data_IF_237405590993
#
_entry.id   IF_237405590993
#
_cell.length_a   1.000
_cell.length_b   1.000
_cell.length_c   1.000
_cell.angle_alpha   90.00
_cell.angle_beta   90.00
_cell.angle_gamma   90.00
#
_symmetry.space_group_name_H-M   'P 1'
#
loop_
_entity.id
_entity.type
_entity.pdbx_description
1 polymer ?
#
# COMPACT_ATOMS: atom_id res chain seq x y z
N UNK A 1 -37.23 40.17 -40.73
CA UNK A 1 -36.74 39.75 -39.48
C UNK A 1 -36.24 38.93 -38.32
N UNK A 2 -37.34 37.91 -37.97
CA UNK A 2 -37.61 36.60 -37.35
C UNK A 2 -36.37 35.65 -38.03
N UNK A 3 -36.21 35.70 -39.32
CA UNK A 3 -35.57 34.22 -39.94
C UNK A 3 -33.96 34.56 -39.45
N UNK A 4 -33.58 35.89 -40.18
CA UNK A 4 -32.43 36.52 -39.75
C UNK A 4 -31.45 36.27 -38.28
N UNK A 5 -32.63 36.23 -37.16
CA UNK A 5 -32.03 35.56 -36.05
C UNK A 5 -31.65 34.38 -36.00
N UNK A 6 -32.71 33.72 -36.59
CA UNK A 6 -32.72 32.07 -35.87
C UNK A 6 -31.73 31.64 -36.93
N UNK A 7 -31.15 32.56 -38.32
CA UNK A 7 -29.71 31.77 -38.61
C UNK A 7 -28.83 31.97 -38.01
N UNK A 8 -28.76 33.41 -37.07
CA UNK A 8 -27.14 33.94 -36.38
C UNK A 8 -27.65 32.86 -35.29
N UNK A 9 -28.49 32.37 -34.90
CA UNK A 9 -28.23 31.61 -33.30
C UNK A 9 -27.86 30.41 -33.51
N UNK A 10 -27.97 29.40 -35.19
CA UNK A 10 -27.94 28.11 -35.97
C UNK A 10 -25.97 28.18 -35.72
N UNK A 11 -25.78 29.36 -36.31
CA UNK A 11 -24.14 29.79 -36.80
C UNK A 11 -23.40 29.56 -35.75
N UNK A 12 -23.97 30.26 -34.64
CA UNK A 12 -23.06 30.07 -33.17
C UNK A 12 -22.91 28.90 -32.48
N UNK A 13 -23.76 27.78 -33.11
CA UNK A 13 -23.76 26.53 -32.59
C UNK A 13 -22.67 25.65 -32.51
N UNK A 14 -21.44 25.56 -33.77
CA UNK A 14 -20.31 24.18 -33.71
C UNK A 14 -19.37 24.58 -32.69
N UNK A 15 -19.04 26.01 -32.08
CA UNK A 15 -17.99 26.35 -30.76
C UNK A 15 -17.90 25.44 -29.65
N UNK A 16 -19.39 25.18 -28.85
CA UNK A 16 -19.49 24.63 -27.91
C UNK A 16 -18.96 23.14 -28.26
N UNK A 17 -19.31 22.59 -29.09
CA UNK A 17 -18.57 20.80 -29.31
C UNK A 17 -17.15 21.01 -28.89
N UNK A 18 -16.49 21.45 -27.71
CA UNK A 18 -15.45 20.64 -26.86
C UNK A 18 -15.59 19.07 -26.90
N UNK A 19 -15.18 18.71 -27.81
CA UNK A 19 -15.18 16.50 -27.56
C UNK A 19 -14.85 16.64 -25.81
N UNK A 20 -15.80 15.78 -25.22
CA UNK A 20 -15.45 15.55 -23.73
C UNK A 20 -14.60 14.71 -23.86
N UNK A 21 -13.68 15.47 -23.23
CA UNK A 21 -12.45 14.54 -23.03
C UNK A 21 -12.38 13.45 -22.13
N UNK A 22 -12.50 11.90 -22.70
CA UNK A 22 -12.64 10.48 -22.04
C UNK A 22 -11.65 10.69 -20.96
N UNK A 23 -11.66 10.75 -19.27
CA UNK A 23 -10.06 10.49 -18.52
C UNK A 23 -10.20 9.36 -19.26
N UNK A 24 -8.86 8.70 -19.17
CA UNK A 24 -8.12 7.48 -19.50
C UNK A 24 -8.81 6.77 -20.84
N UNK A 25 -9.21 7.51 -21.88
CA UNK A 25 -10.20 6.84 -22.81
C UNK A 25 -8.98 6.17 -24.05
N UNK A 26 -7.22 5.76 -23.39
CA UNK A 26 -6.87 4.75 -24.01
C UNK A 26 -6.41 3.94 -23.41
N UNK A 27 -7.08 3.92 -22.05
CA UNK A 27 -6.73 2.80 -20.88
C UNK A 27 -5.48 2.65 -20.30
N UNK A 28 -4.24 3.86 -20.47
CA UNK A 28 -2.73 3.81 -20.39
C UNK A 28 -2.75 4.49 -18.93
N UNK A 29 -3.93 5.29 -18.03
CA UNK A 29 -3.59 6.21 -16.80
C UNK A 29 -3.48 5.09 -15.84
N UNK A 30 -2.29 4.76 -15.66
CA UNK A 30 -2.01 3.43 -14.76
C UNK A 30 -1.74 4.32 -13.62
N UNK A 31 -2.06 3.86 -12.07
CA UNK A 31 -1.37 4.53 -10.76
C UNK A 31 -0.77 3.52 -9.85
N UNK A 32 -0.05 3.88 -9.18
CA UNK A 32 0.88 2.94 -7.99
C UNK A 32 0.22 3.67 -6.97
N UNK A 33 0.14 2.55 -6.11
CA UNK A 33 -0.23 2.35 -4.76
C UNK A 33 0.61 1.97 -4.08
N UNK A 34 1.49 2.64 -3.04
CA UNK A 34 2.07 1.80 -2.05
C UNK A 34 1.16 1.49 -1.08
N UNK A 35 0.63 0.09 -0.81
CA UNK A 35 -0.14 -0.60 0.25
C UNK A 35 0.23 -0.82 1.52
N UNK A 36 2.17 -0.63 2.09
CA UNK A 36 2.53 -0.90 2.75
C UNK A 36 4.14 -1.03 2.59
N UNK A 37 4.90 -0.74 3.68
CA UNK A 37 6.93 -1.07 3.71
C UNK A 37 6.70 -2.32 4.12
N UNK A 38 7.80 -2.59 3.84
CA UNK A 38 8.43 -3.47 4.61
C UNK A 38 10.22 -3.48 4.57
N UNK A 39 10.73 -3.52 6.09
CA UNK A 39 11.85 -3.64 6.32
C UNK A 39 13.22 -4.43 4.91
N UNK A 40 14.50 -3.72 4.90
CA UNK A 40 15.39 -4.60 3.43
C UNK A 40 15.44 -5.54 4.22
N UNK A 41 15.21 -6.51 3.27
CA UNK A 41 15.77 -7.95 3.16
C UNK A 41 14.71 -8.78 4.09
N UNK A 42 13.69 -8.25 4.97
CA UNK A 42 12.84 -8.92 5.18
C UNK A 42 11.62 -8.85 4.93
N UNK A 43 10.74 -9.98 5.27
CA UNK A 43 9.08 -9.54 4.87
C UNK A 43 8.13 -9.38 5.91
N UNK A 44 7.21 -9.25 5.56
CA UNK A 44 5.97 -9.47 6.77
C UNK A 44 4.56 -9.11 6.54
N UNK A 45 3.69 -9.58 7.65
CA UNK A 45 2.41 -10.14 7.72
C UNK A 45 1.41 -9.25 6.53
N UNK A 46 1.58 -7.98 6.04
CA UNK A 46 0.92 -7.52 5.60
C UNK A 46 0.98 -7.75 4.11
N UNK A 47 1.34 -8.82 3.83
CA UNK A 47 1.41 -9.35 1.91
C UNK A 47 0.67 -10.14 2.23
N UNK A 48 0.13 -10.98 3.33
CA UNK A 48 -0.98 -12.13 3.67
C UNK A 48 -2.16 -11.35 3.80
N UNK A 49 -2.21 -10.86 4.47
CA UNK A 49 -3.42 -9.96 5.31
C UNK A 49 -3.96 -8.70 4.76
N UNK A 50 -3.45 -8.33 3.49
CA UNK A 50 -3.92 -6.91 2.35
C UNK A 50 -5.22 -6.99 2.35
N UNK A 51 -6.26 -5.57 2.71
CA UNK A 51 -5.95 -4.90 3.51
C UNK A 51 -5.14 -4.45 4.87
N UNK A 52 -5.95 -5.53 5.78
CA UNK A 52 -4.84 -5.20 7.34
C UNK A 52 -3.58 -5.25 7.38
N UNK A 53 -3.37 -4.07 7.88
CA UNK A 53 -2.41 -3.48 8.32
C UNK A 53 -1.83 -3.72 9.90
N UNK A 54 -0.68 -5.09 9.91
CA UNK A 54 -0.58 -5.17 11.28
C UNK A 54 0.98 -5.05 11.67
N UNK A 55 1.29 -4.35 10.59
CA UNK A 55 3.06 -4.19 11.10
C UNK A 55 3.02 -2.65 10.30
N UNK A 56 3.54 -1.71 10.98
CA UNK A 56 3.98 -0.55 10.10
C UNK A 56 5.34 -0.03 10.52
N UNK A 57 6.00 1.00 9.97
CA UNK A 57 7.33 1.95 10.23
C UNK A 57 6.74 2.40 11.42
N UNK A 58 7.82 2.58 12.24
CA UNK A 58 7.77 4.31 13.23
C UNK A 58 9.00 4.62 13.56
N UNK A 59 8.93 5.97 13.75
CA UNK A 59 10.66 6.79 14.20
C UNK A 59 10.81 6.19 15.76
N UNK A 60 12.14 6.79 16.29
CA UNK A 60 12.05 6.68 17.44
C UNK A 60 12.76 5.25 17.97
N UNK A 61 13.52 4.39 17.25
CA UNK A 61 14.34 3.56 17.49
C UNK A 61 15.53 3.58 18.27
N UNK A 62 16.04 2.72 19.14
CA UNK A 62 17.06 2.87 20.39
C UNK A 62 17.88 2.74 19.06
N UNK A 63 17.98 2.02 18.36
CA UNK A 63 18.82 1.97 17.18
C UNK A 63 18.51 2.18 15.83
N UNK A 64 19.60 2.75 14.73
CA UNK A 64 19.10 3.12 13.53
C UNK A 64 18.13 4.33 13.51
N UNK A 65 16.92 4.38 12.54
CA UNK A 65 16.17 5.04 12.26
C UNK A 65 14.85 5.06 12.83
N UNK A 66 14.27 3.70 12.05
CA UNK A 66 13.00 3.33 12.37
C UNK A 66 12.91 1.91 12.70
N UNK A 67 11.91 1.94 13.25
CA UNK A 67 11.33 0.32 14.27
C UNK A 67 10.16 -0.47 13.53
N UNK A 68 9.85 -1.24 13.66
CA UNK A 68 8.75 -2.29 13.17
C UNK A 68 8.04 -2.31 14.76
N UNK A 69 6.34 -1.96 14.28
CA UNK A 69 5.63 -1.16 15.10
C UNK A 69 4.52 -2.63 14.62
N UNK A 70 4.18 -3.50 15.93
CA UNK A 70 3.37 -5.24 15.28
C UNK A 70 1.97 -4.48 16.27
N UNK A 71 1.31 -4.66 15.54
CA UNK A 71 0.05 -4.79 16.09
C UNK A 71 -1.30 -5.59 16.04
N UNK A 72 -1.32 -6.21 16.54
CA UNK A 72 -3.16 -7.37 16.45
C UNK A 72 -3.88 -7.02 15.95
N UNK A 73 -4.48 -6.49 14.81
CA UNK A 73 -5.84 -6.11 14.49
C UNK A 73 -6.87 -6.92 14.56
N UNK A 74 -8.11 -6.45 14.96
CA UNK A 74 -9.51 -7.31 14.90
C UNK A 74 -9.80 -7.43 13.19
N UNK A 75 -10.01 -8.65 12.87
CA UNK A 75 -10.98 -8.56 11.61
C UNK A 75 -11.69 -9.67 11.42
N UNK A 76 -13.00 -8.98 11.06
CA UNK A 76 -14.46 -9.33 11.52
C UNK A 76 -14.38 -10.15 13.15
N UNK A 77 -14.35 -11.64 13.04
CA UNK A 77 -15.00 -12.51 14.59
C UNK A 77 -13.00 -12.82 14.56
N UNK A 78 -12.28 -12.38 13.87
CA UNK A 78 -10.73 -13.48 14.40
C UNK A 78 -9.76 -12.23 14.33
N UNK A 79 -8.34 -12.53 14.73
CA UNK A 79 -7.25 -11.51 14.80
C UNK A 79 -6.18 -11.75 13.85
N UNK A 80 -5.87 -10.72 13.20
CA UNK A 80 -4.76 -11.11 12.52
C UNK A 80 -3.21 -10.42 12.96
N UNK A 81 -2.38 -11.02 13.46
CA UNK A 81 -1.16 -10.56 14.59
C UNK A 81 -0.20 -10.03 13.87
N UNK A 82 0.80 -8.96 13.82
CA UNK A 82 1.59 -8.39 13.00
C UNK A 82 3.07 -9.21 13.49
N UNK A 83 3.45 -9.45 12.56
CA UNK A 83 5.12 -10.33 12.61
C UNK A 83 5.98 -9.73 11.45
N UNK A 84 7.20 -10.33 11.79
CA UNK A 84 8.55 -9.85 11.04
C UNK A 84 9.17 -11.32 10.26
N UNK A 85 9.48 -11.70 9.23
CA UNK A 85 10.83 -12.42 9.48
C UNK A 85 11.45 -12.53 8.19
N UNK A 86 12.62 -12.90 8.30
CA UNK A 86 13.82 -13.03 7.85
C UNK A 86 13.80 -14.42 6.84
N UNK A 87 13.59 -14.11 5.14
CA UNK A 87 12.75 -14.78 4.64
C UNK A 87 11.66 -14.53 3.60
N UNK A 88 10.94 -15.78 2.96
CA UNK A 88 9.73 -15.09 2.00
C UNK A 88 8.41 -15.65 2.45
N UNK A 89 7.38 -14.44 2.18
CA UNK A 89 5.86 -15.32 2.96
C UNK A 89 5.01 -15.33 1.24
N UNK A 90 5.10 -16.09 1.11
CA UNK A 90 3.81 -16.42 0.12
C UNK A 90 2.64 -17.25 0.22
N UNK A 91 1.93 -18.37 -0.24
CA UNK A 91 1.20 -19.11 -0.04
C UNK A 91 1.73 -20.07 1.88
N UNK A 92 3.02 -20.03 1.47
CA UNK A 92 3.18 -20.60 3.00
C UNK A 92 4.38 -19.96 3.45
N UNK A 93 4.61 -19.21 4.97
CA UNK A 93 6.20 -18.67 5.21
C UNK A 93 6.77 -19.70 5.18
N UNK A 94 7.80 -18.99 4.48
CA UNK A 94 9.16 -20.21 4.42
C UNK A 94 10.18 -18.66 5.01
N UNK A 95 10.74 -19.51 6.25
CA UNK A 95 11.07 -18.46 7.25
C UNK A 95 12.67 -19.16 7.19
N UNK A 96 13.66 -18.22 7.43
CA UNK A 96 15.06 -18.66 7.31
C UNK A 96 15.74 -18.16 6.22
N UNK A 97 17.46 -17.64 6.12
CA UNK A 97 18.16 -18.05 5.12
C UNK A 97 18.96 -18.50 5.21
N UNK A 98 20.17 -18.84 4.21
CA UNK A 98 21.42 -19.68 4.55
C UNK A 98 22.09 -18.83 5.43
N UNK A 99 23.10 -19.54 6.57
CA UNK A 99 24.11 -19.44 7.50
C UNK A 99 25.04 -20.35 7.78
N UNK A 100 26.10 -19.80 8.21
CA UNK A 100 27.34 -21.00 7.93
C UNK A 100 28.13 -21.18 8.89
N UNK A 101 27.84 -20.71 10.04
CA UNK A 101 27.94 -20.64 11.35
C UNK A 101 26.81 -20.72 12.31
N UNK A 102 27.19 -21.43 13.89
CA UNK A 102 26.33 -21.28 14.36
C UNK A 102 25.49 -20.23 14.90
N UNK A 103 24.45 -20.12 15.07
CA UNK A 103 23.78 -18.90 16.24
C UNK A 103 23.88 -19.53 17.55
N UNK A 104 24.68 -18.09 18.13
CA UNK A 104 24.76 -18.16 20.05
C UNK A 104 23.57 -17.70 20.51
N UNK A 105 23.62 -16.28 19.90
CA UNK A 105 22.02 -15.85 20.76
C UNK A 105 21.31 -14.81 19.17
N UNK A 106 20.10 -14.07 20.01
CA UNK A 106 20.05 -13.49 19.39
C UNK A 106 19.43 -12.56 20.33
N UNK A 107 19.62 -11.17 19.76
CA UNK A 107 19.82 -9.40 20.90
C UNK A 107 18.66 -8.53 20.06
N UNK A 108 17.75 -7.71 20.79
CA UNK A 108 16.72 -7.07 20.15
C UNK A 108 16.43 -6.32 21.02
N UNK A 109 16.48 -5.02 20.65
CA UNK A 109 15.17 -3.78 21.49
C UNK A 109 13.94 -4.22 21.33
N UNK A 110 13.01 -4.38 22.27
CA UNK A 110 11.52 -4.35 22.07
C UNK A 110 10.48 -3.47 23.03
N UNK A 111 9.65 -3.36 23.15
CA UNK A 111 8.66 -2.23 23.60
C UNK A 111 7.02 -3.41 23.28
N UNK A 112 6.82 -3.63 24.48
CA UNK A 112 5.27 -4.28 24.31
C UNK A 112 4.27 -3.66 25.10
N UNK A 113 2.95 -3.68 24.85
CA UNK A 113 2.03 -3.11 25.93
C UNK A 113 0.91 -3.58 25.21
N UNK A 114 -0.43 -3.90 26.24
CA UNK A 114 -1.29 -3.97 26.13
C UNK A 114 -2.65 -3.54 25.65
N UNK A 115 -3.50 -3.27 24.93
CA UNK A 115 -4.45 -2.49 24.76
C UNK A 115 -5.52 -2.61 25.15
#
# INVERSE_FOLDING_TARGET
>A
MKQSFLLGLVLLSPSLLLAQEIPNGDFELWSIQVLFERPDDWDNGNYQDAPVVTTTKVTGAPEGQFAAHLETQILDDDTAFGYVLLGRIDETPVAGVPHGTDVAAVECWLRYGLQ
#
